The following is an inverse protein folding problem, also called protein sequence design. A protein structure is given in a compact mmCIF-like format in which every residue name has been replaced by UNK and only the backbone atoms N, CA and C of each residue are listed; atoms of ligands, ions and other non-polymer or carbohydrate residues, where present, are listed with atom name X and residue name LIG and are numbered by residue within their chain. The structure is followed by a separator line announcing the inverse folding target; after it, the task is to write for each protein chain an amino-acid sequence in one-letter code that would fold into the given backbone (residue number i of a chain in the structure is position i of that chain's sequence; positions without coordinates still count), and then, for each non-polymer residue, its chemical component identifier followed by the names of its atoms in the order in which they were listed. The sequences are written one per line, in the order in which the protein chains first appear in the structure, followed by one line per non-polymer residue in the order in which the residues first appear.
data_IF_412953758968
#
_entry.id   IF_412953758968
#
_cell.length_a   1.000
_cell.length_b   1.000
_cell.length_c   1.000
_cell.angle_alpha   90.00
_cell.angle_beta   90.00
_cell.angle_gamma   90.00
#
_symmetry.space_group_name_H-M   'P 1'
#
loop_
_entity.id
_entity.type
_entity.pdbx_description
1 polymer ?
#
# COMPACT_ATOMS: atom_id res chain seq x y z
N UNK A 1 -24.78 -9.63 -6.77
CA UNK A 1 -23.91 -10.67 -6.18
C UNK A 1 -22.69 -10.22 -5.94
N UNK A 2 -22.38 -10.30 -4.92
CA UNK A 2 -21.05 -9.72 -4.39
C UNK A 2 -19.71 -10.63 -5.10
N UNK A 3 -19.15 -9.61 -6.01
CA UNK A 3 -17.75 -9.29 -6.83
C UNK A 3 -16.54 -9.47 -5.34
N UNK A 4 -15.95 -10.62 -5.75
CA UNK A 4 -14.55 -10.65 -4.92
C UNK A 4 -13.08 -9.74 -5.77
N UNK A 5 -12.94 -9.20 -4.96
CA UNK A 5 -12.02 -8.40 -5.40
C UNK A 5 -10.35 -9.00 -5.39
N UNK A 6 -9.22 -8.89 -6.07
CA UNK A 6 -7.90 -9.56 -5.89
C UNK A 6 -7.31 -8.80 -5.59
N UNK A 7 -6.05 -8.80 -4.62
CA UNK A 7 -4.83 -7.36 -4.53
C UNK A 7 -3.77 -8.46 -4.60
N UNK A 8 -3.33 -9.42 -5.07
CA UNK A 8 -2.18 -9.55 -5.00
C UNK A 8 -0.74 -8.92 -4.51
N UNK A 9 -0.30 -9.29 -3.36
CA UNK A 9 0.72 -8.22 -3.06
C UNK A 9 2.57 -8.61 -4.18
N UNK A 10 2.60 -7.17 -4.13
CA UNK A 10 4.30 -7.32 -4.97
C UNK A 10 5.10 -7.96 -4.19
N UNK A 11 4.82 -7.87 -2.66
CA UNK A 11 6.08 -8.46 -1.69
C UNK A 11 6.35 -10.03 -1.89
N UNK A 12 5.66 -10.52 -2.70
CA UNK A 12 5.76 -11.88 -3.43
C UNK A 12 6.28 -12.01 -4.98
N UNK A 13 6.87 -10.69 -5.19
CA UNK A 13 7.15 -10.97 -6.88
C UNK A 13 8.56 -11.21 -6.66
N UNK A 14 9.10 -11.77 -8.14
CA UNK A 14 10.23 -11.10 -8.67
C UNK A 14 10.97 -9.83 -8.81
N UNK A 15 11.62 -9.09 -7.88
CA UNK A 15 11.74 -7.67 -8.14
C UNK A 15 12.68 -7.15 -9.28
N UNK A 16 13.56 -7.91 -9.92
CA UNK A 16 14.06 -7.74 -11.21
C UNK A 16 12.98 -7.81 -12.40
N UNK A 17 12.01 -8.49 -12.31
CA UNK A 17 10.80 -8.67 -13.21
C UNK A 17 9.44 -8.01 -12.99
N UNK A 18 9.50 -6.96 -11.93
CA UNK A 18 8.26 -6.60 -11.41
C UNK A 18 7.00 -5.99 -12.18
N UNK A 19 7.37 -4.95 -13.13
CA UNK A 19 6.60 -4.68 -13.64
C UNK A 19 5.97 -5.76 -15.10
N UNK A 20 6.69 -6.86 -15.00
CA UNK A 20 5.73 -7.80 -16.26
C UNK A 20 5.05 -8.61 -15.88
N UNK A 21 5.53 -8.74 -14.26
CA UNK A 21 4.65 -9.73 -13.27
C UNK A 21 3.19 -8.96 -12.45
N UNK A 22 3.57 -7.22 -12.33
CA UNK A 22 2.27 -6.72 -12.14
C UNK A 22 1.07 -7.00 -13.31
N UNK A 23 1.83 -6.56 -14.97
CA UNK A 23 1.15 -6.53 -15.97
C UNK A 23 0.66 -8.26 -16.15
N UNK A 24 0.95 -8.88 -16.00
CA UNK A 24 0.58 -10.70 -15.39
C UNK A 24 -0.88 -10.59 -14.56
N UNK A 25 -0.76 -9.81 -13.31
CA UNK A 25 -1.63 -9.68 -12.48
C UNK A 25 -3.10 -8.88 -13.42
N UNK A 26 -2.81 -7.99 -13.73
CA UNK A 26 -3.66 -7.23 -14.64
C UNK A 26 -4.72 -7.86 -15.75
N UNK A 27 -3.88 -8.75 -16.75
CA UNK A 27 -4.16 -9.61 -17.51
C UNK A 27 -4.80 -10.75 -17.03
N UNK A 28 -4.34 -11.11 -16.29
CA UNK A 28 -5.19 -11.91 -15.23
C UNK A 28 -6.69 -11.81 -14.33
N UNK A 29 -6.99 -10.33 -14.64
CA UNK A 29 -7.96 -9.65 -13.87
C UNK A 29 -8.19 -9.64 -12.33
N UNK A 30 -6.61 -9.04 -11.85
CA UNK A 30 -6.65 -8.66 -10.70
C UNK A 30 -7.09 -7.12 -10.28
N UNK A 31 -8.06 -6.30 -9.37
CA UNK A 31 -8.06 -5.28 -9.82
C UNK A 31 -7.10 -4.29 -9.14
N UNK A 32 -6.64 -4.84 -7.85
CA UNK A 32 -5.46 -4.37 -6.95
C UNK A 32 -4.61 -4.66 -7.13
N UNK A 33 -3.32 -3.94 -6.75
CA UNK A 33 -2.20 -4.05 -6.27
C UNK A 33 -2.10 -3.95 -5.17
N UNK A 34 -1.93 -4.69 -4.09
CA UNK A 34 -1.63 -4.39 -2.40
C UNK A 34 0.55 -4.46 -2.25
N UNK A 35 0.64 -3.43 -1.86
CA UNK A 35 2.24 -2.61 -1.76
C UNK A 35 2.31 -2.98 -0.19
N UNK A 36 3.18 -3.80 -0.14
CA UNK A 36 3.37 -4.18 1.61
C UNK A 36 4.71 -3.21 1.80
N UNK A 37 4.54 -2.08 2.75
CA UNK A 37 5.52 -1.24 3.39
C UNK A 37 6.24 -1.50 4.72
N UNK A 38 7.40 -2.39 5.02
CA UNK A 38 7.70 -2.83 5.98
C UNK A 38 8.85 -2.10 6.36
N UNK A 39 9.41 -1.43 7.44
CA UNK A 39 10.06 -0.77 8.02
C UNK A 39 11.30 -1.34 8.99
N UNK A 40 11.59 -2.28 9.00
CA UNK A 40 11.99 -3.54 9.99
C UNK A 40 11.90 -3.23 11.23
N UNK A 41 11.23 -1.92 12.00
CA UNK A 41 11.12 -1.88 13.33
C UNK A 41 9.92 -2.11 14.12
N UNK A 42 8.61 -1.98 13.52
CA UNK A 42 7.70 -2.55 13.82
C UNK A 42 7.11 -4.14 13.11
N UNK A 43 7.63 -4.31 11.92
CA UNK A 43 8.20 -5.89 11.56
C UNK A 43 9.52 -6.22 11.60
N UNK A 44 9.65 -7.25 11.80
CA UNK A 44 11.42 -8.04 11.53
C UNK A 44 12.11 -7.66 10.02
N UNK A 45 11.40 -7.32 8.98
CA UNK A 45 11.86 -7.14 7.68
C UNK A 45 11.80 -5.96 6.63
N UNK A 46 12.52 -4.99 6.22
CA UNK A 46 12.27 -4.13 5.57
C UNK A 46 12.13 -4.71 3.84
N UNK A 47 10.97 -3.91 3.58
CA UNK A 47 10.50 -4.10 1.88
C UNK A 47 10.89 -2.97 0.74
N UNK A 48 10.04 -1.63 0.81
CA UNK A 48 10.57 -1.07 -0.04
C UNK A 48 9.43 0.19 0.12
N UNK A 49 9.66 1.25 -1.17
CA UNK A 49 8.64 2.58 -0.44
C UNK A 49 8.34 3.07 -1.68
N UNK A 50 8.48 4.77 -1.59
CA UNK A 50 7.70 5.31 -2.35
C UNK A 50 8.75 5.76 -3.62
N UNK A 51 9.90 5.14 -4.07
CA UNK A 51 10.04 5.52 -5.23
C UNK A 51 9.86 4.20 -6.17
N UNK A 52 9.60 2.86 -5.35
CA UNK A 52 8.52 1.77 -6.29
C UNK A 52 7.79 2.01 -6.72
N UNK A 53 6.87 2.77 -5.62
CA UNK A 53 4.97 3.01 -5.89
C UNK A 53 5.23 4.29 -7.15
N UNK A 54 6.02 4.80 -7.21
CA UNK A 54 6.10 6.12 -8.15
C UNK A 54 6.19 5.50 -9.72
N UNK A 55 7.24 4.49 -9.10
CA UNK A 55 7.57 3.42 -10.51
C UNK A 55 6.41 2.75 -11.42
N UNK A 56 5.67 2.16 -10.34
CA UNK A 56 4.67 1.01 -10.56
C UNK A 56 2.94 1.93 -11.03
N UNK A 57 3.01 3.26 -10.75
CA UNK A 57 1.41 4.05 -10.71
C UNK A 57 1.30 4.51 -11.93
N UNK A 58 2.97 4.65 -12.83
CA UNK A 58 2.12 5.06 -14.18
C UNK A 58 2.34 3.95 -15.57
N UNK A 59 2.74 2.53 -14.65
CA UNK A 59 2.18 1.78 -15.29
C UNK A 59 1.35 0.52 -15.69
N UNK A 60 0.34 0.63 -14.34
CA UNK A 60 -0.56 0.17 -14.12
C UNK A 60 -2.02 0.85 -14.54
N UNK A 61 -3.50 0.45 -14.76
CA UNK A 61 -4.78 0.81 -14.64
C UNK A 61 -5.16 0.29 -12.78
N UNK A 62 -4.66 -0.46 -11.85
CA UNK A 62 -5.24 -1.50 -11.19
C UNK A 62 -4.82 -0.59 -10.13
N UNK A 63 -5.84 -0.43 -9.22
CA UNK A 63 -6.34 0.31 -7.50
C UNK A 63 -4.73 -0.17 -6.69
N UNK A 64 -3.73 0.78 -6.31
CA UNK A 64 -2.53 1.37 -5.55
C UNK A 64 -2.91 0.87 -3.93
N UNK A 65 -3.28 -0.33 -3.37
CA UNK A 65 -3.42 -0.53 -2.14
C UNK A 65 -2.54 -0.38 -0.88
N UNK A 66 -2.40 0.35 -0.84
CA UNK A 66 -0.81 0.72 0.12
C UNK A 66 -1.00 0.02 1.57
N UNK A 67 -0.82 -0.42 2.13
CA UNK A 67 -0.51 -1.11 3.73
C UNK A 67 0.40 -0.71 4.36
N UNK A 68 1.09 0.01 5.40
CA UNK A 68 1.86 0.81 6.30
C UNK A 68 2.38 -0.67 7.47
N UNK A 69 2.80 -0.96 7.08
CA UNK A 69 3.75 -1.54 8.40
C UNK A 69 5.09 -1.19 9.11
N UNK A 70 4.71 0.24 9.31
CA UNK A 70 5.75 1.38 9.73
C UNK A 70 5.57 2.01 11.24
N UNK A 71 5.96 2.13 12.27
CA UNK A 71 6.07 3.25 12.79
C UNK A 71 5.95 4.45 12.83
N UNK A 72 4.42 5.12 13.68
CA UNK A 72 4.13 6.27 13.34
C UNK A 72 3.69 6.59 12.03
N UNK A 73 2.68 5.51 10.78
CA UNK A 73 2.59 5.98 9.76
C UNK A 73 2.33 7.15 9.12
N UNK A 74 1.44 7.99 9.78
CA UNK A 74 1.44 9.45 9.57
C UNK A 74 2.98 10.33 8.98
N UNK A 75 3.50 9.94 9.47
CA UNK A 75 4.94 10.71 9.20
C UNK A 75 4.74 10.58 7.36
N UNK A 76 4.42 9.37 7.13
CA UNK A 76 4.49 9.06 5.42
C UNK A 76 3.37 9.12 4.79
N UNK A 77 1.98 9.55 5.23
CA UNK A 77 0.89 9.53 4.45
C UNK A 77 0.72 10.54 3.02
N UNK A 78 1.14 11.86 3.55
CA UNK A 78 1.38 12.69 2.40
C UNK A 78 2.32 12.26 0.79
N UNK A 79 3.40 11.65 1.43
CA UNK A 79 4.45 11.52 0.36
C UNK A 79 3.68 9.70 -0.32
N UNK A 80 3.04 9.10 0.43
CA UNK A 80 2.59 7.92 -0.10
C UNK A 80 1.99 8.25 -1.46
N UNK A 81 0.53 9.49 -0.57
CA UNK A 81 -0.76 9.88 -1.26
C UNK A 81 0.21 10.41 -2.49
N UNK A 82 0.87 11.35 -2.84
CA UNK A 82 1.96 11.77 -3.60
C UNK A 82 2.72 10.80 -4.84
N UNK A 83 2.95 9.95 -4.05
CA UNK A 83 3.50 8.64 -5.22
C UNK A 83 2.57 7.73 -6.05
N UNK A 84 0.94 8.13 -5.67
CA UNK A 84 -0.14 7.30 -6.49
C UNK A 84 -0.86 6.03 -5.55
N UNK A 85 -0.89 5.96 -4.49
CA UNK A 85 -1.53 5.72 -3.41
C UNK A 85 -2.97 5.64 -3.05
N UNK A 86 -3.94 4.59 -3.95
CA UNK A 86 -5.42 4.99 -4.06
C UNK A 86 -6.20 4.51 -2.44
N UNK A 87 -5.27 3.50 -1.89
CA UNK A 87 -6.03 3.29 -0.53
C UNK A 87 -4.50 3.24 0.29
N UNK A 88 -4.50 3.43 1.67
CA UNK A 88 -3.86 4.03 2.90
C UNK A 88 -4.09 2.84 3.75
N UNK A 89 -3.85 2.04 4.28
CA UNK A 89 -4.13 1.04 5.57
C UNK A 89 -2.97 1.26 6.41
N UNK A 90 -3.53 1.68 7.47
CA UNK A 90 -2.66 1.81 8.81
C UNK A 90 -2.71 0.51 9.99
N UNK A 91 -1.95 0.17 10.87
CA UNK A 91 -1.97 -0.71 11.55
C UNK A 91 -2.49 0.32 13.45
N UNK A 92 -3.58 0.20 14.44
CA UNK A 92 -3.92 0.60 15.34
C UNK A 92 -2.70 1.00 16.23
N UNK A 93 -2.03 -0.53 15.87
CA UNK A 93 -0.67 -0.55 17.19
C UNK A 93 0.49 0.25 17.00
N UNK A 94 0.23 0.57 15.61
CA UNK A 94 1.69 1.86 15.28
C UNK A 94 1.43 2.83 15.34
N UNK A 95 -0.18 3.09 15.28
CA UNK A 95 -0.32 4.69 15.40
C UNK A 95 -0.72 5.23 17.18
N UNK A 96 0.35 6.37 17.31
CA UNK A 96 0.14 6.98 18.58
C UNK A 96 -1.53 7.96 18.76
N UNK A 97 -2.10 7.97 17.43
CA UNK A 97 -3.86 8.52 17.43
C UNK A 97 -3.81 8.19 16.37
N UNK A 98 -4.47 7.73 16.17
CA UNK A 98 -5.24 6.57 14.90
C UNK A 98 -6.31 7.91 14.32
N UNK A 99 -7.40 8.48 14.76
CA UNK A 99 -8.25 9.57 14.82
C UNK A 99 -7.17 10.32 13.61
N UNK A 100 -6.41 11.18 14.33
CA UNK A 100 -5.63 12.11 13.49
C UNK A 100 -4.79 11.42 12.26
N UNK A 101 -4.44 10.21 12.35
CA UNK A 101 -4.02 9.14 11.03
C UNK A 101 -4.57 9.16 9.86
N UNK A 102 -6.00 8.55 10.29
CA UNK A 102 -6.81 8.93 9.55
C UNK A 102 -7.31 10.27 8.90
N UNK A 103 -7.34 11.14 9.98
CA UNK A 103 -8.12 12.58 9.22
C UNK A 103 -6.88 12.83 7.93
N UNK A 104 -5.60 12.56 8.41
CA UNK A 104 -4.56 13.34 7.72
C UNK A 104 -4.62 12.46 5.98
N UNK A 105 -5.21 10.93 6.11
CA UNK A 105 -5.05 10.03 5.12
C UNK A 105 -6.12 10.93 4.22
N UNK A 106 -7.47 11.12 5.26
CA UNK A 106 -8.49 11.56 4.38
C UNK A 106 -8.48 13.00 3.76
N UNK A 107 -7.79 13.86 3.76
CA UNK A 107 -7.32 15.48 3.46
C UNK A 107 -6.56 14.81 2.53
N UNK A 108 -6.01 13.95 1.97
CA UNK A 108 -4.89 13.39 0.80
C UNK A 108 -6.04 13.43 -0.41
N UNK A 109 -7.32 13.06 -0.38
CA UNK A 109 -8.56 12.29 -0.87
C UNK A 109 -8.08 11.01 -1.19
N UNK A 110 -6.88 10.25 -0.38
CA UNK A 110 -7.40 9.16 -0.36
C UNK A 110 -7.79 7.88 0.52
N UNK A 111 -8.41 7.04 -0.12
CA UNK A 111 -9.10 6.12 0.93
C UNK A 111 -8.41 5.09 2.24
N UNK A 112 -8.75 5.85 3.37
CA UNK A 112 -8.08 5.15 4.62
C UNK A 112 -8.68 3.58 4.90
N UNK A 113 -7.97 2.71 5.46
CA UNK A 113 -7.64 1.59 6.47
C UNK A 113 -7.48 1.34 7.62
N UNK A 114 -8.07 0.52 8.61
CA UNK A 114 -7.70 0.05 9.30
C UNK A 114 -7.45 -1.31 10.09
N UNK A 115 -5.85 -1.58 10.03
CA UNK A 115 -6.05 -3.00 10.76
C UNK A 115 -5.23 -3.29 11.82
N UNK A 116 -5.24 -4.45 12.91
CA UNK A 116 -4.46 -5.28 13.61
C UNK A 116 -3.81 -6.36 13.47
N UNK A 117 -2.49 -6.39 14.18
CA UNK A 117 -2.25 -7.29 14.54
C UNK A 117 -2.77 -8.53 14.81
N UNK A 118 -2.70 -9.75 14.60
CA UNK A 118 -2.90 -11.39 14.89
C UNK A 118 -2.49 -11.71 16.47
#
# INVERSE_FOLDING_TARGET
MRRNILAPSILSADFKELGCQIRETERAGAEYIHFDVMDGIFVPSISFGMPVLKSIKGMTGQVLDVHLMVTEPVRYVEEFAKCGADIITVHLEACEDLKGTLDAIHRTGVKAGVTIKP
#
